data_IF_459792607731
#
_entry.id   IF_459792607731
#
_cell.length_a   1.000
_cell.length_b   1.000
_cell.length_c   1.000
_cell.angle_alpha   90.00
_cell.angle_beta   90.00
_cell.angle_gamma   90.00
#
_symmetry.space_group_name_H-M   'P 1'
#
loop_
_entity.id
_entity.type
_entity.pdbx_description
1 polymer ?
#
# COMPACT_ATOMS: atom_id res chain seq x y z
N UNK A 1 -17.52 -26.79 5.45
CA UNK A 1 -16.07 -25.45 6.12
C UNK A 1 -15.41 -25.21 5.07
N UNK A 2 -15.47 -23.85 4.60
CA UNK A 2 -14.75 -23.95 3.34
C UNK A 2 -12.96 -23.28 3.87
N UNK A 3 -12.41 -23.67 4.20
CA UNK A 3 -11.01 -23.47 4.60
C UNK A 3 -9.95 -23.04 3.81
N UNK A 4 -9.91 -24.04 2.50
CA UNK A 4 -9.65 -24.47 1.24
C UNK A 4 -8.46 -22.84 0.78
N UNK A 5 -9.64 -22.32 0.67
CA UNK A 5 -8.65 -20.96 -0.84
C UNK A 5 -8.26 -19.96 0.16
N UNK A 6 -8.06 -19.87 1.18
CA UNK A 6 -7.55 -18.69 2.26
C UNK A 6 -6.06 -18.55 1.71
N UNK A 7 -5.51 -18.18 0.94
CA UNK A 7 -4.41 -18.01 0.91
C UNK A 7 -3.38 -17.41 2.01
N UNK A 8 -3.74 -16.37 2.59
CA UNK A 8 -3.57 -15.72 3.75
C UNK A 8 -3.42 -16.42 4.57
N UNK A 9 -4.46 -17.57 5.55
CA UNK A 9 -4.20 -18.52 6.24
C UNK A 9 -2.28 -19.19 5.88
N UNK A 10 -1.77 -19.28 5.09
CA UNK A 10 -0.75 -19.93 4.68
C UNK A 10 0.28 -18.80 4.54
N UNK A 11 0.72 -17.67 4.47
CA UNK A 11 1.99 -17.06 5.37
C UNK A 11 3.28 -17.42 5.09
N UNK A 12 4.17 -17.60 4.84
CA UNK A 12 5.27 -18.24 4.78
C UNK A 12 6.01 -17.60 6.41
N UNK A 13 6.33 -18.04 7.36
CA UNK A 13 6.63 -17.46 8.44
C UNK A 13 8.04 -18.18 8.66
N UNK A 14 8.91 -17.63 9.44
CA UNK A 14 10.19 -18.37 10.04
C UNK A 14 9.88 -19.17 11.68
N UNK A 15 9.88 -20.80 11.68
CA UNK A 15 9.20 -20.84 12.99
C UNK A 15 10.57 -20.46 13.82
N UNK A 16 10.17 -18.97 14.66
CA UNK A 16 11.22 -18.54 15.07
C UNK A 16 12.08 -19.62 16.80
N UNK A 17 11.21 -20.58 16.47
CA UNK A 17 11.29 -21.94 17.76
C UNK A 17 12.10 -22.65 16.85
N UNK A 18 12.40 -23.13 15.46
CA UNK A 18 13.53 -23.94 15.19
C UNK A 18 14.66 -23.25 14.62
N UNK A 19 14.48 -21.86 14.34
CA UNK A 19 15.92 -21.20 14.26
C UNK A 19 16.73 -20.74 15.20
N UNK A 20 17.33 -22.08 15.49
CA UNK A 20 18.51 -21.97 16.54
C UNK A 20 19.58 -21.39 16.07
N UNK A 21 19.85 -21.32 14.91
CA UNK A 21 21.17 -20.91 14.03
C UNK A 21 21.10 -18.91 13.36
N UNK A 22 21.77 -18.05 13.52
CA UNK A 22 21.45 -17.16 12.87
C UNK A 22 21.51 -17.22 11.21
N UNK A 23 21.12 -16.58 10.55
CA UNK A 23 21.16 -16.60 8.85
C UNK A 23 22.58 -16.93 8.22
N UNK A 24 23.38 -16.84 7.34
CA UNK A 24 24.39 -16.86 7.21
C UNK A 24 24.40 -15.09 6.84
N UNK A 25 25.52 -14.45 7.24
CA UNK A 25 25.79 -13.12 6.42
C UNK A 25 26.56 -13.24 5.04
N UNK A 26 26.06 -12.41 4.34
CA UNK A 26 26.06 -12.45 2.71
C UNK A 26 26.32 -10.48 2.30
N UNK A 27 27.77 -10.68 2.38
CA UNK A 27 28.50 -9.31 2.25
C UNK A 27 28.22 -8.48 0.53
N UNK A 28 28.04 -9.57 -0.15
CA UNK A 28 28.21 -9.23 -1.50
C UNK A 28 26.93 -8.90 -2.33
N UNK A 29 25.63 -8.59 -1.33
CA UNK A 29 24.36 -8.70 -1.83
C UNK A 29 23.91 -7.34 -2.02
N UNK A 30 24.20 -6.60 -3.25
CA UNK A 30 23.81 -5.37 -2.83
C UNK A 30 22.62 -4.40 -3.69
N UNK A 31 21.83 -5.68 -4.18
CA UNK A 31 20.59 -5.36 -4.41
C UNK A 31 19.62 -6.73 -4.05
N UNK A 32 18.53 -6.45 -3.45
CA UNK A 32 17.62 -7.58 -3.02
C UNK A 32 16.31 -7.22 -3.09
N UNK A 33 15.17 -8.30 -3.65
CA UNK A 33 14.13 -8.00 -4.17
C UNK A 33 13.53 -9.04 -3.46
N UNK A 34 12.40 -9.13 -2.67
CA UNK A 34 11.33 -10.04 -2.19
C UNK A 34 9.97 -10.63 -3.00
N UNK A 35 10.57 -11.29 -3.91
CA UNK A 35 9.30 -11.66 -4.68
C UNK A 35 8.87 -13.22 -4.36
N UNK A 36 7.80 -13.43 -4.04
CA UNK A 36 7.41 -14.85 -3.80
C UNK A 36 6.01 -14.73 -4.12
N UNK A 37 5.64 -16.30 -5.17
CA UNK A 37 4.12 -16.57 -5.17
C UNK A 37 3.81 -16.76 -3.79
N UNK A 38 3.80 -17.25 -3.05
CA UNK A 38 3.45 -17.35 -1.71
C UNK A 38 3.57 -16.22 -0.74
N UNK A 39 2.66 -15.53 -0.21
CA UNK A 39 2.87 -14.54 1.19
C UNK A 39 3.92 -14.48 1.68
N UNK A 40 4.75 -13.98 2.10
CA UNK A 40 5.83 -13.81 3.21
C UNK A 40 5.10 -12.82 4.55
N UNK A 41 4.82 -13.43 5.02
CA UNK A 41 4.66 -13.21 6.90
C UNK A 41 5.72 -11.57 6.79
N UNK A 42 5.28 -9.90 7.36
CA UNK A 42 6.24 -9.26 7.52
C UNK A 42 7.24 -9.48 8.46
N UNK A 43 7.21 -10.17 9.48
CA UNK A 43 7.90 -10.79 10.69
C UNK A 43 9.47 -11.21 10.15
N UNK A 44 9.17 -11.75 8.81
CA UNK A 44 10.68 -12.41 8.53
C UNK A 44 11.37 -10.90 7.74
N UNK A 45 11.26 -10.40 7.75
CA UNK A 45 12.03 -9.23 6.82
C UNK A 45 13.05 -8.90 7.80
N UNK A 46 13.25 -8.52 9.14
CA UNK A 46 14.31 -7.93 10.05
C UNK A 46 15.36 -8.94 9.95
N UNK A 47 15.42 -10.45 10.08
CA UNK A 47 16.50 -11.60 9.90
C UNK A 47 16.86 -11.35 8.88
N UNK A 48 16.13 -11.82 7.69
CA UNK A 48 16.25 -11.33 6.25
C UNK A 48 17.88 -10.80 6.23
N UNK A 49 16.98 -9.08 6.32
CA UNK A 49 17.97 -8.13 5.98
C UNK A 49 19.48 -7.95 7.02
N UNK A 50 18.96 -8.45 8.29
CA UNK A 50 20.18 -8.50 9.18
C UNK A 50 21.34 -9.30 8.15
N UNK A 51 21.03 -10.77 7.64
CA UNK A 51 21.84 -11.62 6.83
C UNK A 51 22.68 -10.65 5.60
N UNK A 52 21.96 -9.32 5.22
CA UNK A 52 22.81 -9.01 4.12
C UNK A 52 22.94 -7.30 4.15
N UNK A 53 24.05 -7.21 5.24
CA UNK A 53 24.33 -5.60 5.69
C UNK A 53 24.64 -4.85 4.58
N UNK A 54 24.91 -5.22 3.56
CA UNK A 54 25.46 -4.11 2.68
C UNK A 54 24.29 -4.21 1.27
N UNK A 55 23.60 -4.38 1.79
CA UNK A 55 22.17 -4.37 0.87
C UNK A 55 22.14 -2.02 0.27
N UNK A 56 22.33 -2.08 -0.94
CA UNK A 56 22.11 -0.81 -1.54
C UNK A 56 20.56 -0.69 -1.63
N UNK A 57 20.31 -1.53 -3.09
CA UNK A 57 18.74 -1.35 -3.41
C UNK A 57 17.77 -2.40 -2.36
N UNK A 58 16.76 -2.26 -2.00
CA UNK A 58 15.95 -3.15 -0.99
C UNK A 58 14.44 -3.11 -1.64
N UNK A 59 13.79 -3.70 -2.31
CA UNK A 59 12.24 -4.14 -2.69
C UNK A 59 11.86 -5.26 -1.62
N UNK A 60 10.86 -4.50 -1.11
CA UNK A 60 10.18 -5.26 -0.70
C UNK A 60 8.31 -5.03 -0.88
N UNK A 61 7.86 -6.30 -0.89
CA UNK A 61 6.50 -6.52 -1.49
C UNK A 61 5.80 -7.11 -0.11
N UNK A 62 5.18 -6.32 0.48
CA UNK A 62 4.04 -7.02 2.04
C UNK A 62 2.54 -6.93 1.16
N UNK A 63 1.63 -7.63 2.17
CA UNK A 63 0.60 -7.56 1.77
C UNK A 63 -0.69 -7.50 2.66
N UNK A 64 -1.65 -6.88 2.61
CA UNK A 64 -2.51 -7.51 3.85
C UNK A 64 -3.54 -8.57 3.43
N UNK A 65 -3.89 -8.98 4.26
CA UNK A 65 -5.67 -10.27 3.77
C UNK A 65 -6.72 -9.45 2.77
N UNK A 66 -7.66 -10.23 2.86
CA UNK A 66 -8.39 -9.16 2.09
C UNK A 66 -9.35 -8.89 3.02
N UNK A 67 -10.28 -7.42 2.59
CA UNK A 67 -11.52 -7.46 3.44
C UNK A 67 -11.72 -7.67 4.06
N UNK A 68 -12.69 -9.05 3.71
CA UNK A 68 -13.21 -10.04 4.22
C UNK A 68 -12.75 -10.97 5.32
N UNK A 69 -11.26 -10.83 5.79
CA UNK A 69 -10.18 -11.37 6.71
C UNK A 69 -10.08 -10.44 7.92
N UNK A 70 -11.63 -9.76 8.43
CA UNK A 70 -10.87 -8.32 9.63
C UNK A 70 -9.82 -8.78 10.34
N UNK A 71 -10.21 -9.88 11.28
CA UNK A 71 -9.39 -10.40 12.08
C UNK A 71 -7.84 -10.04 11.94
N UNK A 72 -7.54 -10.64 10.56
CA UNK A 72 -6.47 -10.65 10.11
C UNK A 72 -5.73 -9.67 9.84
N UNK A 73 -6.39 -8.44 9.47
CA UNK A 73 -5.80 -6.79 9.06
C UNK A 73 -4.94 -6.52 10.33
N UNK A 74 -5.17 -5.74 11.34
CA UNK A 74 -4.54 -5.73 12.10
C UNK A 74 -3.69 -6.27 12.63
N UNK A 75 -3.49 -7.39 12.84
CA UNK A 75 -2.09 -8.05 13.74
C UNK A 75 -0.98 -8.17 12.76
N UNK A 76 -1.29 -8.34 10.85
CA UNK A 76 0.02 -8.17 9.97
C UNK A 76 0.19 -7.15 9.38
N UNK A 77 -0.75 -5.90 9.69
CA UNK A 77 -0.37 -4.21 9.37
C UNK A 77 0.50 -4.10 10.91
N UNK A 78 0.32 -4.35 11.76
CA UNK A 78 1.28 -4.22 12.64
C UNK A 78 2.60 -4.99 12.74
N UNK A 79 2.96 -6.24 12.61
CA UNK A 79 4.01 -7.28 11.84
C UNK A 79 4.66 -6.11 10.90
N UNK A 80 3.81 -5.38 10.15
CA UNK A 80 5.12 -4.79 9.45
C UNK A 80 5.63 -3.89 9.86
N UNK A 81 4.61 -2.58 10.38
CA UNK A 81 5.05 -1.86 11.26
C UNK A 81 6.31 -2.28 12.37
N UNK A 82 6.39 -3.45 12.83
CA UNK A 82 7.15 -3.52 14.12
C UNK A 82 8.81 -3.94 13.18
N UNK A 83 8.20 -4.54 11.88
CA UNK A 83 9.10 -5.18 10.84
C UNK A 83 10.09 -3.88 10.38
N UNK A 84 9.51 -2.75 10.03
CA UNK A 84 10.02 -1.54 9.83
C UNK A 84 10.57 -0.68 10.00
N UNK A 85 10.19 -0.89 11.59
CA UNK A 85 10.79 -0.21 12.74
C UNK A 85 12.15 -0.88 13.25
N UNK A 86 12.36 -2.03 13.42
CA UNK A 86 12.94 -2.89 13.84
C UNK A 86 14.41 -2.98 12.65
N UNK A 87 14.57 -2.84 11.08
CA UNK A 87 14.77 -3.38 10.00
C UNK A 87 16.21 -2.41 10.32
N UNK A 88 17.56 -2.89 10.11
CA UNK A 88 18.64 -2.38 10.13
C UNK A 88 19.45 -1.68 8.55
N UNK A 89 19.01 -0.88 8.22
CA UNK A 89 19.20 -0.30 6.58
C UNK A 89 20.17 0.47 6.35
N UNK A 90 21.50 0.25 7.05
CA UNK A 90 22.58 0.72 6.88
C UNK A 90 23.32 1.27 5.60
N UNK A 91 23.29 0.32 4.63
CA UNK A 91 23.29 0.66 3.49
C UNK A 91 22.91 1.06 2.02
N UNK A 92 21.02 1.42 2.54
CA UNK A 92 20.44 1.11 1.35
C UNK A 92 20.51 2.75 1.21
N UNK A 93 20.55 2.80 -0.15
CA UNK A 93 20.52 3.98 -1.12
C UNK A 93 19.56 3.84 -1.57
N UNK A 94 18.63 2.79 -1.70
CA UNK A 94 17.20 2.99 -2.60
C UNK A 94 16.09 2.13 -1.72
N UNK A 95 15.21 2.64 -1.56
CA UNK A 95 13.85 1.87 -1.30
C UNK A 95 12.50 1.72 -1.51
N UNK A 96 12.39 0.61 -2.10
CA UNK A 96 11.10 0.52 -2.78
C UNK A 96 9.76 -0.62 -1.59
N UNK A 97 8.75 0.00 -1.41
CA UNK A 97 7.97 -1.02 -0.66
C UNK A 97 6.45 -1.03 -1.80
N UNK A 98 6.17 -2.22 -2.81
CA UNK A 98 4.94 -2.17 -2.73
C UNK A 98 3.74 -3.12 -2.09
N UNK A 99 3.01 -2.10 -1.18
CA UNK A 99 2.26 -2.76 -0.33
C UNK A 99 0.52 -3.32 -1.34
N UNK A 100 0.21 -4.29 -1.18
CA UNK A 100 -0.90 -4.87 -1.66
C UNK A 100 -1.98 -4.35 -1.01
N UNK A 101 -2.66 -3.43 -1.08
CA UNK A 101 -3.58 -2.95 -0.63
C UNK A 101 -4.51 -2.05 -1.67
N UNK A 102 -5.28 -2.38 -1.81
CA UNK A 102 -6.15 -1.06 -3.04
C UNK A 102 -7.29 -0.97 -2.12
N UNK A 103 -7.83 0.62 -2.74
CA UNK A 103 -9.07 0.88 -1.66
C UNK A 103 -10.05 0.16 -2.41
N UNK A 104 -11.42 0.14 -1.35
CA UNK A 104 -12.60 -0.57 -1.59
C UNK A 104 -13.14 -0.06 -3.08
N UNK A 105 -13.77 -0.87 -4.06
CA UNK A 105 -14.52 0.15 -4.83
C UNK A 105 -15.40 0.63 -5.22
N UNK A 106 -16.34 -0.42 -3.69
CA UNK A 106 -17.55 0.57 -3.52
C UNK A 106 -17.14 1.79 -2.15
N UNK A 107 -17.28 2.91 -2.64
CA UNK A 107 -16.95 3.63 -1.74
C UNK A 107 -18.30 3.87 -0.67
N UNK A 108 -19.16 3.15 -0.93
CA UNK A 108 -20.27 2.41 0.38
C UNK A 108 -19.45 1.76 1.29
N UNK A 109 -18.71 1.10 1.37
CA UNK A 109 -18.03 -0.32 2.14
C UNK A 109 -17.20 0.69 2.87
N UNK A 110 -17.24 0.10 4.06
CA UNK A 110 -16.73 0.15 5.50
C UNK A 110 -15.28 -0.31 5.46
N UNK A 111 -14.33 0.64 5.08
CA UNK A 111 -12.89 -0.15 4.78
C UNK A 111 -12.38 -0.82 5.89
N UNK A 112 -13.26 -0.75 7.35
CA UNK A 112 -12.86 -1.21 8.67
C UNK A 112 -11.46 -0.64 9.31
N UNK A 113 -11.51 -0.85 10.52
CA UNK A 113 -9.98 -0.39 11.15
C UNK A 113 -8.96 -1.19 10.78
N UNK A 114 -7.96 -0.73 10.75
CA UNK A 114 -6.52 -1.73 10.33
C UNK A 114 -5.40 -0.98 11.43
N UNK A 115 -5.89 -0.74 12.55
CA UNK A 115 -4.84 -0.69 13.79
C UNK A 115 -5.66 -1.51 14.83
N UNK A 116 -4.57 -2.21 15.86
CA UNK A 116 -5.26 -2.78 16.62
C UNK A 116 -6.46 -2.65 17.79
N UNK A 117 -6.22 -0.96 17.52
CA UNK A 117 -7.55 -0.33 18.52
C UNK A 117 -7.29 1.20 17.80
N UNK A 118 -8.98 1.94 18.29
CA UNK A 118 -9.00 3.09 17.52
C UNK A 118 -7.59 4.07 17.74
N UNK A 119 -6.94 3.84 19.06
CA UNK A 119 -5.83 5.20 19.46
C UNK A 119 -4.57 4.57 19.43
N UNK A 120 -4.24 3.22 18.96
CA UNK A 120 -2.82 2.86 18.79
C UNK A 120 -2.03 3.57 17.72
N UNK A 121 -1.29 3.59 18.08
CA UNK A 121 0.15 4.33 17.49
C UNK A 121 -0.11 3.60 15.51
N UNK A 122 0.06 4.51 14.60
CA UNK A 122 0.22 3.62 13.69
C UNK A 122 1.88 3.52 12.68
N UNK A 123 1.83 2.38 13.56
CA UNK A 123 3.35 1.99 13.54
C UNK A 123 4.18 1.86 11.55
N UNK A 124 3.12 1.61 11.28
CA UNK A 124 3.51 1.74 9.67
C UNK A 124 4.36 3.04 9.16
N UNK A 125 3.11 3.91 8.84
CA UNK A 125 3.47 5.41 9.67
C UNK A 125 4.88 5.73 9.77
N UNK A 126 5.02 5.00 11.20
CA UNK A 126 6.39 5.59 12.25
C UNK A 126 7.80 4.82 11.61
N UNK A 127 7.76 3.90 10.70
CA UNK A 127 8.57 2.73 10.43
C UNK A 127 9.18 3.69 9.14
N UNK A 128 8.24 3.95 8.45
CA UNK A 128 8.80 4.44 7.07
C UNK A 128 9.18 5.75 7.45
N UNK A 129 8.52 6.52 8.67
CA UNK A 129 9.15 7.73 8.57
C UNK A 129 10.91 7.80 9.26
N UNK A 130 10.86 6.99 9.77
CA UNK A 130 12.18 6.66 10.37
C UNK A 130 13.06 5.96 9.18
N UNK A 131 12.41 5.00 8.65
CA UNK A 131 13.14 5.09 7.00
C UNK A 131 13.57 6.03 5.89
N UNK A 132 12.64 6.90 5.80
CA UNK A 132 12.59 8.04 5.31
C UNK A 132 14.23 8.96 5.27
N UNK A 133 13.96 8.88 6.90
CA UNK A 133 15.28 9.96 7.15
C UNK A 133 16.96 9.05 7.33
N UNK A 134 17.15 7.88 7.01
CA UNK A 134 18.35 7.34 6.41
C UNK A 134 19.06 8.35 6.16
N UNK A 135 20.46 8.88 6.68
CA UNK A 135 21.62 9.26 5.94
C UNK A 135 22.01 8.82 4.66
N UNK A 136 22.11 7.29 4.17
CA UNK A 136 21.98 6.50 2.71
C UNK A 136 21.19 6.91 1.98
N UNK A 137 19.97 6.74 1.95
CA UNK A 137 18.69 6.79 1.32
C UNK A 137 18.76 7.59 0.63
N UNK A 138 18.59 7.70 -0.80
CA UNK A 138 18.74 8.70 -1.77
C UNK A 138 16.86 8.77 -2.09
N UNK A 139 16.56 7.46 -2.66
CA UNK A 139 15.21 7.22 -3.24
C UNK A 139 14.42 6.60 -2.30
N UNK A 140 13.43 6.83 -2.08
CA UNK A 140 11.75 6.22 -1.70
C UNK A 140 10.76 6.37 -2.44
N UNK A 141 10.20 4.65 -2.65
CA UNK A 141 8.86 4.47 -3.52
C UNK A 141 7.67 3.63 -2.63
N UNK A 142 6.72 4.12 -2.30
CA UNK A 142 5.87 3.24 -1.75
C UNK A 142 4.80 3.44 -2.32
N UNK A 143 4.38 2.34 -3.05
CA UNK A 143 3.18 1.79 -4.03
C UNK A 143 1.55 0.96 -3.04
N UNK A 144 1.07 1.20 -3.96
CA UNK A 144 -0.32 0.12 -3.73
C UNK A 144 -1.25 0.83 -2.36
N UNK A 145 -1.54 1.76 -2.63
CA UNK A 145 -2.73 2.65 -1.91
C UNK A 145 -2.82 2.73 -0.65
N UNK A 146 -1.14 3.07 0.07
CA UNK A 146 -0.87 2.44 1.82
C UNK A 146 -1.98 3.35 2.44
N UNK A 147 -3.09 3.08 3.26
CA UNK A 147 -3.51 3.83 4.33
C UNK A 147 -2.43 4.02 4.84
N UNK A 148 -1.97 5.61 5.36
CA UNK A 148 -1.31 6.43 6.10
C UNK A 148 -1.74 7.20 7.06
N UNK A 149 -1.33 7.51 8.10
CA UNK A 149 -2.10 8.86 8.93
C UNK A 149 -0.71 10.08 8.86
N UNK A 150 -1.20 11.13 9.18
CA UNK A 150 -0.10 12.34 9.24
C UNK A 150 1.61 12.00 10.31
N UNK A 151 1.16 11.19 11.10
CA UNK A 151 2.00 11.22 11.65
C UNK A 151 3.72 10.44 10.47
N UNK A 152 3.36 9.87 9.59
CA UNK A 152 4.22 9.77 8.41
C UNK A 152 5.11 10.87 8.01
N UNK A 153 4.47 11.94 8.38
CA UNK A 153 5.09 13.07 7.60
C UNK A 153 5.66 14.04 9.02
N UNK A 154 5.64 13.76 10.10
CA UNK A 154 5.73 14.47 11.25
C UNK A 154 7.32 14.52 12.07
N UNK A 155 8.13 15.40 12.07
CA UNK A 155 8.90 15.28 12.67
C UNK A 155 9.30 14.60 13.66
N UNK A 156 10.27 13.32 13.47
CA UNK A 156 10.80 12.85 14.70
C UNK A 156 12.04 13.82 15.51
N UNK A 157 11.05 13.85 16.43
CA UNK A 157 12.27 14.74 17.52
C UNK A 157 13.70 13.61 18.01
N UNK A 158 14.42 13.45 17.11
CA UNK A 158 15.79 12.65 17.63
C UNK A 158 16.13 13.66 18.02
N UNK A 159 17.02 13.31 19.40
CA UNK A 159 17.80 14.17 20.11
C UNK A 159 19.48 14.24 19.89
N UNK A 160 19.32 13.54 18.44
CA UNK A 160 20.75 13.41 17.81
C UNK A 160 20.57 14.29 16.83
N UNK A 161 21.91 15.66 17.24
CA UNK A 161 21.77 16.51 16.30
C UNK A 161 22.43 16.33 14.42
N UNK A 162 22.30 14.87 14.55
CA UNK A 162 23.71 14.68 13.51
C UNK A 162 22.64 14.09 12.25
N UNK A 163 22.20 12.85 12.29
CA UNK A 163 21.00 12.58 11.22
C UNK A 163 20.56 13.78 9.86
N UNK A 164 21.49 14.43 9.45
CA UNK A 164 20.99 14.50 8.25
C UNK A 164 20.04 13.97 6.98
N UNK A 165 18.92 13.84 7.15
CA UNK A 165 18.50 12.94 5.72
C UNK A 165 18.96 13.34 4.42
N UNK A 166 19.29 12.32 3.56
CA UNK A 166 20.15 12.37 2.34
C UNK A 166 19.14 11.84 1.37
N UNK A 167 18.04 11.92 1.35
CA UNK A 167 16.72 11.56 0.52
C UNK A 167 16.15 12.71 -0.46
N UNK A 168 16.61 12.46 -1.69
CA UNK A 168 16.58 13.15 -2.54
C UNK A 168 15.62 13.11 -3.90
N UNK A 169 14.67 12.07 -3.91
CA UNK A 169 13.74 11.37 -4.34
C UNK A 169 12.86 10.52 -3.36
N UNK A 170 11.57 11.12 -3.71
CA UNK A 170 10.37 10.46 -2.72
C UNK A 170 9.15 10.46 -3.63
N UNK A 171 8.63 8.89 -3.72
CA UNK A 171 7.33 8.70 -4.83
C UNK A 171 6.41 8.01 -3.64
N UNK A 172 5.06 8.43 -3.01
CA UNK A 172 4.26 7.37 -2.24
C UNK A 172 2.44 7.48 -3.23
N UNK A 173 2.41 6.29 -3.29
CA UNK A 173 1.01 5.90 -3.64
C UNK A 173 -0.01 5.93 -1.89
N UNK A 174 -0.79 6.33 -2.26
CA UNK A 174 -1.39 6.95 -0.48
C UNK A 174 -2.45 6.53 -0.99
N UNK A 175 -3.67 5.45 0.08
CA UNK A 175 -5.05 5.34 -0.12
C UNK A 175 -5.56 6.16 -0.11
N UNK A 176 -7.05 6.68 -0.66
CA UNK A 176 -8.07 6.93 -0.04
C UNK A 176 -8.87 7.03 1.02
N UNK A 177 -8.07 6.14 1.82
CA UNK A 177 -8.79 5.19 3.21
C UNK A 177 -7.56 5.49 4.22
N UNK A 178 -8.02 6.01 5.52
CA UNK A 178 -6.65 6.63 6.73
C UNK A 178 -6.81 5.02 7.42
N UNK A 179 -6.14 4.40 8.16
CA UNK A 179 -5.74 3.14 9.01
C UNK A 179 -6.74 2.88 9.88
N UNK A 180 -7.99 4.45 11.15
CA UNK A 180 -8.58 4.36 11.69
C UNK A 180 -10.29 3.55 10.69
N UNK A 181 -10.34 3.21 9.24
CA UNK A 181 -11.23 2.83 8.49
C UNK A 181 -11.87 4.27 7.75
N UNK A 182 -11.58 5.52 8.08
CA UNK A 182 -12.28 6.77 7.74
C UNK A 182 -11.83 6.85 5.74
N UNK A 183 -12.62 7.55 5.34
CA UNK A 183 -12.41 7.75 4.00
C UNK A 183 -11.58 9.35 4.27
N UNK A 184 -10.79 9.62 3.39
CA UNK A 184 -10.11 10.98 3.08
C UNK A 184 -11.36 11.62 2.33
N UNK A 185 -12.34 11.35 1.19
CA UNK A 185 -12.96 12.35 0.91
C UNK A 185 -14.32 11.89 1.36
N UNK A 186 -15.22 12.78 1.25
CA UNK A 186 -16.79 12.77 1.23
C UNK A 186 -17.23 12.91 0.44
N UNK A 187 -18.70 12.76 0.03
CA UNK A 187 -19.46 13.02 -0.99
C UNK A 187 -19.89 13.99 -1.63
N UNK A 188 -19.77 14.36 -2.36
CA UNK A 188 -20.36 16.00 -2.62
C UNK A 188 -21.59 16.27 -2.34
N UNK A 189 -21.64 17.76 -1.77
CA UNK A 189 -23.30 18.53 -1.23
C UNK A 189 -23.25 18.97 -2.46
N UNK A 190 -22.72 19.31 -3.41
CA UNK A 190 -22.53 20.58 -4.47
C UNK A 190 -22.94 19.99 -5.99
N UNK A 191 -22.99 18.57 -5.87
CA UNK A 191 -23.39 17.69 -7.05
C UNK A 191 -24.96 17.56 -7.09
N UNK A 192 -25.22 18.80 -7.57
CA UNK A 192 -26.84 18.52 -8.16
C UNK A 192 -27.59 17.17 -8.83
N UNK A 193 -27.99 16.19 -7.79
CA UNK A 193 -28.50 15.15 -8.39
C UNK A 193 -28.17 14.48 -9.83
N UNK A 194 -27.29 14.17 -10.16
CA UNK A 194 -26.45 13.03 -11.28
C UNK A 194 -26.79 12.05 -9.82
N UNK A 195 -27.53 11.42 -9.87
CA UNK A 195 -27.84 10.10 -10.70
C UNK A 195 -27.30 9.38 -11.95
N UNK A 196 -25.98 10.05 -11.92
CA UNK A 196 -25.04 9.12 -12.77
C UNK A 196 -24.29 8.09 -11.48
N UNK A 197 -24.69 7.67 -10.71
CA UNK A 197 -24.32 5.83 -10.15
C UNK A 197 -24.80 5.27 -11.68
N UNK A 198 -24.53 5.97 -12.98
CA UNK A 198 -24.04 4.97 -13.99
C UNK A 198 -24.49 3.50 -13.01
N UNK A 199 -25.01 2.98 -12.99
CA UNK A 199 -24.93 1.75 -12.96
C UNK A 199 -24.22 1.26 -14.25
N UNK A 200 -23.16 1.88 -14.83
CA UNK A 200 -22.05 0.62 -15.53
C UNK A 200 -22.17 -0.45 -14.51
N UNK A 201 -23.51 -0.96 -15.09
CA UNK A 201 -23.58 -2.32 -15.82
C UNK A 201 -22.51 -2.33 -16.71
N UNK A 202 -21.33 -2.86 -15.98
CA UNK A 202 -20.18 -3.28 -17.12
C UNK A 202 -21.08 -4.21 -17.87
N UNK A 203 -20.85 -3.42 -19.24
CA UNK A 203 -21.44 -4.06 -20.84
C UNK A 203 -20.66 -5.62 -21.07
N UNK A 204 -20.07 -6.43 -19.61
CA UNK A 204 -20.06 -7.91 -19.64
C UNK A 204 -21.85 -7.71 -19.39
N UNK A 205 -22.40 -7.37 -20.19
CA UNK A 205 -24.08 -7.97 -20.26
C UNK A 205 -23.41 -9.71 -20.69
N UNK A 206 -22.55 -10.64 -19.54
CA UNK A 206 -23.32 -12.15 -20.02
C UNK A 206 -24.70 -12.21 -19.58
N UNK A 207 -25.31 -12.45 -21.35
CA UNK A 207 -26.43 -12.40 -21.64
C UNK A 207 -26.78 -13.18 -20.51
N UNK A 208 -28.06 -13.18 -19.73
CA UNK A 208 -29.11 -14.29 -19.40
C UNK A 208 -28.51 -15.49 -19.14
N UNK A 209 -28.09 -15.61 -17.89
CA UNK A 209 -28.26 -16.23 -16.93
C UNK A 209 -28.42 -16.26 -15.38
N UNK A 210 -30.14 -15.85 -15.59
CA UNK A 210 -30.82 -16.17 -14.36
C UNK A 210 -31.06 -17.79 -13.89
N UNK A 211 -29.42 -17.45 -13.33
CA UNK A 211 -29.49 -19.10 -12.62
C UNK A 211 -30.27 -19.00 -11.73
N UNK A 212 -31.24 -19.91 -12.38
CA UNK A 212 -32.82 -20.76 -11.74
C UNK A 212 -31.94 -21.88 -11.37
N UNK A 213 -31.46 -22.06 -10.11
CA UNK A 213 -30.07 -23.22 -9.29
C UNK A 213 -31.12 -25.00 -10.14
N UNK A 214 -29.92 -25.30 -11.49
CA UNK A 214 -30.58 -26.14 -11.62
C UNK A 214 -31.29 -27.45 -10.79
N UNK A 215 -31.93 -28.13 -10.88
CA UNK A 215 -32.78 -29.24 -9.97
C UNK A 215 -31.81 -30.03 -9.81
N UNK A 216 -31.42 -30.20 -8.18
CA UNK A 216 -30.00 -30.70 -7.85
C UNK A 216 -30.84 -32.41 -7.66
N UNK A 217 -30.16 -32.77 -8.79
CA UNK A 217 -30.71 -34.21 -8.24
C UNK A 217 -29.08 -34.93 -9.14
N UNK A 218 -28.13 -35.06 -8.50
CA UNK A 218 -26.84 -35.57 -8.08
C UNK A 218 -26.36 -35.94 -6.79
N UNK A 219 -27.18 -37.38 -6.02
CA UNK A 219 -27.03 -37.25 -4.80
C UNK A 219 -25.05 -37.71 -4.31
N UNK A 220 -24.43 -37.28 -5.25
CA UNK A 220 -22.78 -37.90 -5.34
C UNK A 220 -21.86 -36.69 -5.74
N UNK A 221 -21.78 -35.05 -5.74
CA UNK A 221 -21.45 -34.98 -6.83
C UNK A 221 -21.05 -32.89 -5.67
N UNK A 222 -19.70 -33.62 -4.78
CA UNK A 222 -19.16 -31.86 -4.38
C UNK A 222 -20.25 -30.69 -4.33
N UNK A 223 -20.79 -30.62 -3.33
CA UNK A 223 -21.68 -29.60 -3.36
C UNK A 223 -20.61 -28.13 -2.06
N UNK A 224 -19.31 -28.82 -2.21
CA UNK A 224 -18.31 -28.22 -1.13
C UNK A 224 -17.71 -26.84 -1.83
N UNK A 225 -17.83 -26.54 -3.42
CA UNK A 225 -16.93 -25.98 -4.24
C UNK A 225 -17.38 -24.15 -4.73
N UNK A 226 -18.18 -24.20 -4.85
CA UNK A 226 -19.38 -22.97 -5.39
C UNK A 226 -19.51 -22.27 -3.95
N UNK A 227 -18.08 -21.07 -3.97
CA UNK A 227 -18.88 -19.74 -3.05
C UNK A 227 -19.33 -18.94 -4.27
N UNK A 228 -20.79 -18.20 -4.51
CA UNK A 228 -21.12 -17.74 -5.42
C UNK A 228 -19.56 -17.02 -5.68
N UNK A 229 -20.05 -17.06 -7.29
CA UNK A 229 -18.70 -15.81 -7.68
C UNK A 229 -18.74 -14.22 -7.38
N UNK A 230 -19.62 -13.78 -7.18
CA UNK A 230 -19.34 -12.20 -6.68
C UNK A 230 -19.65 -12.05 -4.65
N UNK A 231 -19.72 -13.34 -3.88
CA UNK A 231 -19.89 -13.23 -2.97
C UNK A 231 -18.74 -12.65 -1.83
N UNK A 232 -17.31 -13.23 -2.48
CA UNK A 232 -15.88 -12.47 -1.54
C UNK A 232 -16.03 -11.26 -1.97
N UNK A 233 -16.34 -10.90 -3.50
CA UNK A 233 -15.89 -9.24 -4.02
C UNK A 233 -16.68 -8.44 -3.03
N UNK A 234 -18.01 -8.51 -3.09
CA UNK A 234 -19.27 -8.09 -2.19
C UNK A 234 -18.13 -7.84 -0.77
N UNK A 235 -18.36 -8.91 -0.05
CA UNK A 235 -17.35 -8.77 1.32
C UNK A 235 -16.19 -8.18 1.31
N UNK A 236 -15.49 -7.91 -0.27
CA UNK A 236 -14.09 -7.52 0.01
C UNK A 236 -14.30 -5.62 -0.25
N UNK A 237 -15.84 -5.77 -0.39
CA UNK A 237 -16.51 -3.83 -1.20
C UNK A 237 -15.80 -3.99 -2.70
N UNK A 238 -15.55 -5.01 -3.20
CA UNK A 238 -15.14 -4.77 -4.77
C UNK A 238 -15.98 -4.74 -6.00
N UNK A 239 -17.33 -4.98 -5.06
CA UNK A 239 -18.66 -5.21 -5.77
C UNK A 239 -19.96 -4.62 -4.94
N UNK A 240 -20.87 -3.72 -5.14
CA UNK A 240 -20.57 -3.15 -6.52
C UNK A 240 -20.10 -2.10 -6.68
N UNK A 241 -19.08 -1.67 -7.53
CA UNK A 241 -18.35 -0.63 -8.22
C UNK A 241 -19.37 0.81 -7.92
N UNK A 242 -18.99 1.13 -6.67
CA UNK A 242 -20.02 2.80 -6.77
C UNK A 242 -18.48 3.41 -6.15
N UNK A 243 -18.57 4.60 -6.78
CA UNK A 243 -17.82 6.05 -7.01
C UNK A 243 -18.20 7.21 -6.73
N UNK A 244 -18.55 7.61 -5.28
CA UNK A 244 -19.67 9.19 -5.62
C UNK A 244 -18.88 10.37 -4.31
N UNK A 245 -17.63 9.76 -3.84
CA UNK A 245 -16.71 10.78 -3.30
C UNK A 245 -15.36 11.30 -3.30
N UNK A 246 -16.23 12.49 -3.72
CA UNK A 246 -15.23 13.80 -4.52
C UNK A 246 -14.81 15.00 -4.08
N UNK A 247 -15.28 15.18 -2.82
CA UNK A 247 -15.05 16.52 -1.87
C UNK A 247 -14.17 16.10 -0.67
N UNK A 248 -13.12 16.53 -0.54
CA UNK A 248 -11.58 16.32 0.93
C UNK A 248 -12.72 16.42 1.57
N UNK A 249 -12.42 15.40 2.47
CA UNK A 249 -13.03 15.52 4.01
C UNK A 249 -11.81 16.49 4.89
N UNK A 250 -12.09 17.65 4.75
CA UNK A 250 -11.30 18.73 5.36
C UNK A 250 -10.68 18.10 6.73
N UNK A 251 -10.88 17.62 7.77
CA UNK A 251 -10.97 17.09 8.84
C UNK A 251 -9.54 16.04 9.34
N UNK A 252 -9.70 15.37 7.90
CA UNK A 252 -8.86 14.55 7.81
C UNK A 252 -7.92 14.90 6.88
N UNK A 253 -8.09 15.57 5.73
CA UNK A 253 -7.25 15.87 4.52
C UNK A 253 -6.58 17.12 4.92
N UNK A 254 -6.69 17.95 5.70
CA UNK A 254 -5.88 19.31 6.20
C UNK A 254 -4.62 18.68 7.00
N UNK A 255 -4.82 17.95 8.14
CA UNK A 255 -3.72 17.33 8.28
C UNK A 255 -2.82 16.67 7.77
N UNK A 256 -2.91 15.66 6.90
CA UNK A 256 -2.50 15.23 6.12
C UNK A 256 -1.67 16.14 5.37
N UNK A 257 -2.05 16.68 4.73
CA UNK A 257 -1.59 17.94 3.63
C UNK A 257 -0.57 18.45 4.42
N UNK A 258 -1.01 19.38 5.52
CA UNK A 258 0.09 20.40 6.39
C UNK A 258 0.98 19.58 6.74
N UNK A 259 0.94 17.80 7.20
CA UNK A 259 2.09 17.20 7.70
C UNK A 259 3.20 17.01 6.02
N UNK A 260 2.52 16.38 5.24
CA UNK A 260 2.99 16.32 4.31
C UNK A 260 4.06 17.64 3.59
N UNK A 261 3.49 18.97 3.71
CA UNK A 261 4.18 19.98 3.20
C UNK A 261 5.29 20.38 4.11
N UNK A 262 5.17 20.32 5.71
CA UNK A 262 6.10 20.24 6.50
C UNK A 262 7.06 19.52 6.58
N UNK A 263 7.10 18.28 5.81
CA UNK A 263 8.11 17.09 5.94
C UNK A 263 9.08 17.72 4.79
N UNK A 264 8.41 17.89 3.92
CA UNK A 264 9.44 18.37 2.61
C UNK A 264 10.48 19.43 3.30
N UNK A 265 10.14 20.42 4.21
CA UNK A 265 11.08 21.55 4.67
C UNK A 265 12.14 20.68 5.80
N UNK A 266 12.20 19.24 6.05
CA UNK A 266 12.93 18.93 7.11
C UNK A 266 13.95 18.15 5.71
N UNK A 267 13.57 18.02 4.57
CA UNK A 267 14.99 17.21 3.98
C UNK A 267 15.72 18.13 2.96
N UNK A 268 17.05 18.59 3.09
CA UNK A 268 17.55 19.46 2.63
C UNK A 268 17.88 19.18 0.84
N UNK A 269 18.22 17.81 0.55
CA UNK A 269 18.88 17.82 -0.45
C UNK A 269 17.37 17.19 -1.07
N UNK A 270 16.30 17.42 -0.98
CA UNK A 270 15.22 16.72 -1.67
C UNK A 270 14.58 17.03 -3.00
N UNK A 271 15.23 16.74 -4.12
CA UNK A 271 14.45 17.02 -5.44
C UNK A 271 13.50 17.15 -6.08
N UNK A 272 12.70 16.11 -5.47
CA UNK A 272 11.35 15.55 -6.21
C UNK A 272 10.89 14.61 -5.20
N UNK A 273 9.21 15.36 -4.41
CA UNK A 273 8.71 14.89 -3.58
C UNK A 273 7.29 14.95 -4.13
N UNK A 274 6.78 13.18 -4.69
CA UNK A 274 5.46 13.22 -5.33
C UNK A 274 4.72 12.50 -4.08
N UNK A 275 3.42 12.87 -4.63
CA UNK A 275 2.25 11.98 -3.83
C UNK A 275 1.13 11.61 -4.80
N UNK A 276 0.39 10.88 -5.01
CA UNK A 276 -0.89 10.03 -5.47
C UNK A 276 -1.88 9.71 -4.04
N UNK A 277 -2.68 10.07 -4.09
CA UNK A 277 -3.89 10.21 -3.11
C UNK A 277 -5.26 9.17 -3.67
N UNK A 278 -5.15 8.20 -3.40
CA UNK A 278 -6.39 7.22 -3.76
C UNK A 278 -6.04 6.36 -5.26
N UNK A 279 -6.57 5.13 -5.71
CA UNK A 279 -6.76 4.92 -6.96
C UNK A 279 -8.24 5.25 -7.24
N UNK A 280 -8.54 6.70 -8.37
CA UNK A 280 -9.70 6.52 -8.91
C UNK A 280 -9.49 5.94 -10.33
N UNK A 281 -9.94 4.40 -10.34
CA UNK A 281 -9.80 4.01 -11.96
C UNK A 281 -9.86 4.73 -13.09
N UNK A 282 -10.99 5.70 -12.81
CA UNK A 282 -10.91 6.54 -14.37
C UNK A 282 -10.83 8.01 -14.05
N UNK A 283 -10.47 8.59 -12.84
CA UNK A 283 -10.11 10.24 -12.54
C UNK A 283 -9.20 9.99 -12.34
N UNK A 284 -8.38 11.15 -12.76
CA UNK A 284 -7.32 11.50 -12.58
C UNK A 284 -7.17 11.44 -10.43
N UNK A 285 -5.94 10.79 -9.85
CA UNK A 285 -5.75 10.45 -8.74
C UNK A 285 -5.05 12.17 -8.13
N UNK A 286 -5.64 13.35 -7.43
CA UNK A 286 -5.15 13.73 -7.56
C UNK A 286 -3.33 13.95 -7.01
N UNK A 287 -2.57 14.70 -7.40
CA UNK A 287 -1.20 14.68 -7.89
C UNK A 287 -0.32 15.64 -7.25
N UNK A 288 0.00 15.51 -5.87
CA UNK A 288 0.48 16.72 -5.50
C UNK A 288 1.89 16.41 -5.52
N UNK A 289 2.66 17.53 -6.52
CA UNK A 289 4.10 17.16 -6.95
C UNK A 289 4.69 18.50 -6.65
N UNK A 290 5.90 18.29 -5.79
CA UNK A 290 6.39 19.51 -5.46
C UNK A 290 8.32 18.83 -5.60
N UNK A 291 8.69 20.38 -6.56
CA UNK A 291 9.92 19.46 -7.29
C UNK A 291 10.62 21.16 -6.71
N UNK A 292 12.33 20.79 -6.30
CA UNK A 292 12.64 22.06 -5.82
C UNK A 292 12.99 22.83 -7.30
N UNK A 293 13.25 24.14 -7.45
CA UNK A 293 13.29 24.87 -8.25
C UNK A 293 14.60 25.72 -8.06
N UNK A 294 15.84 25.27 -8.79
CA UNK A 294 17.20 25.71 -8.55
C UNK A 294 17.61 26.99 -7.80
N UNK A 295 17.89 26.36 -6.72
CA UNK A 295 18.97 27.59 -5.54
C UNK A 295 18.28 28.74 -5.30
N UNK A 296 17.31 28.94 -5.40
CA UNK A 296 16.66 30.58 -4.39
C UNK A 296 15.28 30.83 -4.98
N UNK A 297 14.27 29.69 -5.03
CA UNK A 297 13.10 29.92 -5.01
C UNK A 297 11.93 29.02 -4.39
N UNK A 298 11.09 29.56 -3.27
CA UNK A 298 10.32 29.07 -2.71
C UNK A 298 9.66 27.53 -3.34
N UNK A 299 9.62 26.33 -2.67
CA UNK A 299 9.14 25.12 -2.96
C UNK A 299 7.43 25.09 -3.95
N UNK A 300 7.00 25.34 -5.38
CA UNK A 300 6.17 25.11 -5.88
C UNK A 300 5.13 24.11 -5.43
N UNK A 301 4.06 23.52 -4.61
CA UNK A 301 3.11 22.87 -4.68
C UNK A 301 2.12 22.94 -5.72
N UNK A 302 2.38 22.37 -6.63
CA UNK A 302 1.28 21.59 -8.16
C UNK A 302 0.19 20.36 -7.37
N UNK A 303 -0.85 21.06 -7.67
CA UNK A 303 -1.63 19.93 -7.74
C UNK A 303 -2.27 20.14 -9.09
N UNK A 304 -2.14 18.93 -9.77
CA UNK A 304 -2.62 18.65 -11.36
C UNK A 304 -3.98 17.62 -11.60
N UNK A 305 -4.78 18.19 -11.94
CA UNK A 305 -5.73 17.50 -12.55
C UNK A 305 -4.81 16.37 -13.83
N UNK A 306 -4.13 15.65 -13.97
CA UNK A 306 -3.39 15.43 -14.60
C UNK A 306 -4.13 14.38 -15.49
N UNK A 307 -5.10 14.44 -16.65
CA UNK A 307 -5.71 13.19 -17.75
C UNK A 307 -4.08 12.42 -18.29
N UNK A 308 -4.05 11.25 -17.53
CA UNK A 308 -2.88 10.34 -17.70
C UNK A 308 -4.00 9.12 -18.17
N UNK A 309 -4.00 8.65 -20.05
CA UNK A 309 -4.14 7.40 -20.47
C UNK A 309 -3.18 6.39 -19.74
N UNK A 310 -3.79 5.47 -19.33
CA UNK A 310 -3.26 4.47 -19.20
C UNK A 310 -2.88 3.61 -20.50
N UNK A 311 -1.96 3.35 -21.01
CA UNK A 311 -0.81 2.49 -21.90
C UNK A 311 -0.51 1.29 -21.18
N UNK A 312 -1.30 0.46 -20.45
CA UNK A 312 -0.58 -0.69 -19.82
C UNK A 312 0.69 -1.59 -20.68
N UNK A 313 1.97 -0.97 -20.59
CA UNK A 313 2.84 -1.65 -21.50
C UNK A 313 4.29 -1.74 -19.94
N UNK A 314 4.35 -2.20 -18.96
CA UNK A 314 5.11 -2.74 -18.14
C UNK A 314 5.26 -4.20 -18.40
N UNK A 315 5.63 -5.03 -19.45
CA UNK A 315 6.41 -5.97 -19.54
C UNK A 315 7.83 -6.04 -19.40
N UNK A 316 8.16 -5.98 -17.89
CA UNK A 316 9.52 -6.29 -17.70
C UNK A 316 10.24 -7.90 -17.68
N UNK A 317 10.04 -8.23 -18.98
CA UNK A 317 10.81 -8.94 -19.62
C UNK A 317 11.82 -9.34 -19.78
N UNK A 318 12.79 -9.71 -18.65
CA UNK A 318 14.50 -9.85 -18.91
C UNK A 318 14.56 -11.23 -19.91
N UNK A 319 15.03 -10.69 -21.02
CA UNK A 319 15.43 -11.90 -21.75
C UNK A 319 17.09 -13.22 -21.26
N UNK A 320 16.72 -13.84 -20.62
CA UNK A 320 17.70 -14.54 -20.56
C UNK A 320 18.48 -15.22 -21.82
N UNK A 321 19.54 -14.80 -22.22
CA UNK A 321 20.25 -15.37 -23.50
C UNK A 321 21.04 -16.31 -22.92
N UNK A 322 20.70 -17.80 -23.24
CA UNK A 322 21.60 -18.42 -23.12
C UNK A 322 22.67 -18.73 -24.38
N UNK A 323 23.65 -18.22 -24.63
CA UNK A 323 24.99 -18.82 -24.72
C UNK A 323 25.25 -20.32 -24.59
N UNK A 324 25.08 -20.96 -26.10
CA UNK A 324 25.89 -22.06 -26.27
C UNK A 324 27.07 -22.12 -26.65
#
# INVERSE_FOLDING_TARGET
>A
MWTIRDIYGHLLEFDTAQITLPLPTVQRITAFEIWSTRKIHPSCYPPLLLAMPSVEELEMIAFLPRRRQVALRPPIRAALGDALNSISLLSVAKFTLDFQEGDPWNEAFEPGLLLESPDAPDTVSMGLARISRLPTLRKMLVVGDLAITPTHFQPVVSSQEQDVPGLRECEFYIGAVTPQGQWLFSRSTNGLGSNEAGEHESEFTDDEMVETPPPFDSEDSDTSDFAPHKAWDRENGEIPYIQFRSTPDWSLFSPLITALTRCVTDYPDLETFTVHIGTVSNITAPVLRMTERTKNTTPICTCHDGIYSSKKNTTWGGRYQRSG
#
